data_IF_195845557467
#
_entry.id   IF_195845557467
#
_cell.length_a   1.000
_cell.length_b   1.000
_cell.length_c   1.000
_cell.angle_alpha   90.00
_cell.angle_beta   90.00
_cell.angle_gamma   90.00
#
_symmetry.space_group_name_H-M   'P 1'
#
loop_
_entity.id
_entity.type
_entity.pdbx_description
1 polymer ?
#
# COMPACT_ATOMS: atom_id res chain seq x y z
N UNK A 1 10.87 10.89 -42.73
CA UNK A 1 11.25 11.35 -41.72
C UNK A 1 10.85 11.96 -40.93
N UNK A 2 10.56 10.94 -39.71
CA UNK A 2 9.15 10.97 -38.47
C UNK A 2 9.77 12.14 -37.92
N UNK A 3 9.01 12.80 -37.22
CA UNK A 3 9.95 13.95 -36.66
C UNK A 3 9.10 13.61 -35.19
N UNK A 4 10.51 13.59 -34.62
CA UNK A 4 10.08 13.43 -32.99
C UNK A 4 9.45 14.44 -32.48
N UNK A 5 8.51 14.25 -31.43
CA UNK A 5 7.87 15.21 -30.65
C UNK A 5 8.37 15.27 -29.32
N UNK A 6 8.58 16.35 -28.48
CA UNK A 6 9.02 16.34 -27.41
C UNK A 6 8.01 15.88 -26.22
N UNK A 7 8.16 14.67 -25.66
CA UNK A 7 7.77 13.87 -24.55
C UNK A 7 7.83 14.51 -23.14
N UNK A 8 6.91 15.59 -22.86
CA UNK A 8 6.66 16.39 -21.61
C UNK A 8 6.25 15.22 -20.49
N UNK A 9 7.45 15.06 -19.47
CA UNK A 9 7.14 14.09 -18.40
C UNK A 9 6.06 15.20 -17.18
N UNK A 10 5.34 14.35 -16.98
CA UNK A 10 4.57 15.11 -15.62
C UNK A 10 4.63 13.79 -14.40
N UNK A 11 5.27 14.83 -12.99
CA UNK A 11 5.60 13.89 -12.06
C UNK A 11 3.88 14.49 -10.74
N UNK A 12 3.41 12.91 -10.42
CA UNK A 12 2.47 13.44 -9.48
C UNK A 12 2.92 12.89 -8.32
N UNK A 13 2.75 13.75 -7.23
CA UNK A 13 3.13 13.35 -6.00
C UNK A 13 1.74 12.99 -4.88
N UNK A 14 2.12 11.52 -4.76
CA UNK A 14 0.94 11.00 -3.56
C UNK A 14 1.55 10.68 -2.14
N UNK A 15 0.75 10.74 -0.75
CA UNK A 15 0.60 10.21 0.05
C UNK A 15 0.28 9.05 0.18
N UNK A 16 0.91 7.66 0.07
CA UNK A 16 0.27 6.11 0.28
C UNK A 16 0.36 6.22 1.96
N UNK A 17 -0.67 5.91 2.45
CA UNK A 17 -0.44 4.90 3.44
C UNK A 17 0.15 3.35 3.60
N UNK A 18 1.12 3.52 3.71
CA UNK A 18 1.56 1.67 3.65
C UNK A 18 1.08 1.36 4.58
N UNK A 19 0.02 0.63 4.45
CA UNK A 19 -0.29 -0.58 5.28
C UNK A 19 0.75 -1.09 5.71
N UNK A 20 1.24 -1.15 6.91
CA UNK A 20 1.90 -1.11 8.17
C UNK A 20 2.04 -2.82 7.98
N UNK A 21 0.72 -3.64 8.13
CA UNK A 21 0.84 -4.76 7.17
C UNK A 21 0.97 -5.40 5.77
N UNK A 22 1.62 -4.72 5.26
CA UNK A 22 2.74 -4.81 3.93
C UNK A 22 3.85 -5.79 3.80
N UNK A 23 3.68 -6.49 3.67
CA UNK A 23 4.55 -8.14 3.74
C UNK A 23 6.43 -8.24 4.21
N UNK A 24 7.13 -6.60 4.49
CA UNK A 24 8.41 -6.70 5.20
C UNK A 24 8.15 -6.67 6.37
N UNK A 25 7.82 -5.63 6.99
CA UNK A 25 8.08 -5.04 8.24
C UNK A 25 7.44 -6.34 9.84
N UNK A 26 5.79 -6.66 9.19
CA UNK A 26 5.29 -7.66 10.21
C UNK A 26 4.74 -8.83 9.57
N UNK A 27 5.76 -9.38 8.73
CA UNK A 27 6.00 -10.83 8.39
C UNK A 27 6.82 -11.45 9.58
N UNK A 28 7.94 -10.95 10.24
CA UNK A 28 9.00 -11.40 10.92
C UNK A 28 8.21 -11.22 12.55
N UNK A 29 7.05 -10.27 12.97
CA UNK A 29 6.68 -9.81 13.80
C UNK A 29 5.58 -10.70 14.53
N UNK A 30 4.80 -11.29 12.78
CA UNK A 30 3.38 -11.98 12.68
C UNK A 30 3.73 -14.08 13.02
N UNK A 31 5.12 -14.04 12.38
CA UNK A 31 5.52 -15.15 11.99
C UNK A 31 5.73 -15.78 13.22
N UNK A 32 6.41 -15.22 14.30
CA UNK A 32 7.25 -15.58 15.38
C UNK A 32 6.20 -16.29 17.28
N UNK A 33 4.79 -15.76 16.82
CA UNK A 33 4.41 -15.44 17.79
C UNK A 33 2.97 -16.74 17.70
N UNK A 34 2.40 -16.96 18.96
CA UNK A 34 1.43 -17.71 18.70
C UNK A 34 -0.40 -16.78 18.77
N UNK A 35 0.41 -15.87 19.38
CA UNK A 35 -1.24 -14.83 19.52
C UNK A 35 -0.80 -14.26 18.42
N UNK A 36 0.09 -13.93 18.00
CA UNK A 36 -0.14 -13.23 16.36
C UNK A 36 -0.14 -13.74 15.35
N UNK A 37 -0.16 -15.01 15.33
CA UNK A 37 -0.76 -16.09 14.06
C UNK A 37 -2.28 -15.94 13.93
N UNK A 38 -2.78 -16.22 15.63
CA UNK A 38 -4.37 -16.25 15.52
C UNK A 38 -4.94 -15.19 15.44
N UNK A 39 -4.58 -13.79 15.86
CA UNK A 39 -4.84 -12.49 15.14
C UNK A 39 -4.79 -12.63 13.46
N UNK A 40 -4.11 -13.25 13.13
CA UNK A 40 -3.73 -13.13 11.56
C UNK A 40 -4.38 -13.71 11.02
N UNK A 41 -4.98 -15.01 11.34
CA UNK A 41 -5.88 -15.85 10.80
C UNK A 41 -7.62 -15.34 10.80
N UNK A 42 -7.66 -14.75 12.07
CA UNK A 42 -8.70 -14.03 12.64
C UNK A 42 -9.12 -13.02 11.76
N UNK A 43 -8.01 -12.04 11.52
CA UNK A 43 -8.45 -11.05 10.24
C UNK A 43 -8.90 -11.17 8.75
N UNK A 44 -7.84 -12.45 8.38
CA UNK A 44 -8.24 -12.69 7.00
C UNK A 44 -9.37 -13.98 6.74
N UNK A 45 -9.71 -14.71 7.98
CA UNK A 45 -11.57 -15.02 7.85
C UNK A 45 -12.60 -14.16 8.00
N UNK A 46 -12.26 -13.31 8.55
CA UNK A 46 -13.46 -11.85 9.61
C UNK A 46 -14.04 -11.31 7.83
N UNK A 47 -15.52 -11.63 7.68
CA UNK A 47 -15.64 -10.88 6.23
C UNK A 47 -16.01 -9.23 6.60
N UNK A 48 -16.76 -9.25 8.18
CA UNK A 48 -17.54 -7.89 8.70
C UNK A 48 -16.49 -7.10 8.85
N UNK A 49 -16.84 -6.04 8.32
CA UNK A 49 -15.64 -4.98 8.12
C UNK A 49 -15.23 -4.37 9.78
N UNK A 50 -16.58 -3.81 10.42
CA UNK A 50 -16.05 -3.54 11.66
C UNK A 50 -15.38 -4.72 12.85
N UNK A 51 -15.75 -5.90 12.41
CA UNK A 51 -14.87 -7.15 13.32
C UNK A 51 -13.40 -6.73 12.59
N UNK A 52 -13.33 -6.84 11.64
CA UNK A 52 -11.74 -6.70 11.00
C UNK A 52 -11.12 -6.09 11.42
N UNK A 53 -12.00 -4.51 11.44
CA UNK A 53 -11.29 -3.45 12.27
C UNK A 53 -10.57 -3.42 13.75
N UNK A 54 -11.33 -4.09 14.08
CA UNK A 54 -11.41 -4.80 15.66
C UNK A 54 -9.95 -5.78 15.94
N UNK A 55 -9.49 -6.63 15.02
CA UNK A 55 -8.62 -7.16 15.13
C UNK A 55 -7.79 -6.84 14.61
N UNK A 56 -7.22 -5.62 13.28
CA UNK A 56 -6.36 -5.06 13.45
C UNK A 56 -6.15 -4.30 14.67
N UNK A 57 -6.88 -3.38 15.24
CA UNK A 57 -6.14 -2.76 16.44
C UNK A 57 -5.39 -3.45 17.29
N UNK A 58 -6.22 -4.83 17.40
CA UNK A 58 -5.48 -5.89 18.43
C UNK A 58 -4.21 -6.03 17.70
N UNK A 59 -3.62 -6.25 16.86
CA UNK A 59 -2.86 -6.39 15.86
C UNK A 59 -1.46 -5.84 16.17
N UNK A 60 -2.27 -4.47 15.83
CA UNK A 60 -0.85 -3.50 15.77
C UNK A 60 -1.09 -2.66 17.34
N UNK A 61 -1.62 -3.00 18.59
CA UNK A 61 -1.09 -3.26 19.89
C UNK A 61 0.14 -4.20 19.70
N UNK A 62 -0.34 -5.32 19.60
CA UNK A 62 0.58 -6.16 19.21
C UNK A 62 2.15 -5.60 18.74
N UNK A 63 1.77 -5.17 17.57
CA UNK A 63 2.95 -4.66 16.89
C UNK A 63 3.94 -3.57 18.04
N UNK A 64 2.49 -2.59 18.52
CA UNK A 64 3.32 -1.65 19.41
C UNK A 64 4.19 -2.03 21.16
N UNK A 65 3.92 -2.65 21.38
CA UNK A 65 3.86 -3.78 23.04
C UNK A 65 5.43 -4.67 22.40
N UNK A 66 5.37 -5.27 21.20
CA UNK A 66 6.15 -6.16 21.05
C UNK A 66 7.57 -5.48 20.00
N UNK A 67 7.29 -4.94 19.60
CA UNK A 67 8.11 -3.99 18.16
C UNK A 67 8.17 -2.76 19.01
N UNK A 68 10.15 -2.31 18.94
CA UNK A 68 10.20 -0.89 19.16
C UNK A 68 10.00 -0.30 17.44
N UNK A 69 9.22 -0.69 17.03
CA UNK A 69 8.55 0.44 16.01
C UNK A 69 7.82 1.53 15.84
N UNK A 70 8.29 2.58 15.74
CA UNK A 70 7.70 4.24 15.72
C UNK A 70 7.48 4.34 14.41
N UNK A 71 5.92 4.79 14.58
CA UNK A 71 5.12 4.85 12.92
C UNK A 71 5.56 6.55 12.59
N UNK A 72 7.33 6.55 11.75
CA UNK A 72 7.19 8.16 11.74
C UNK A 72 6.56 8.75 11.19
N UNK A 73 7.08 8.38 9.69
CA UNK A 73 5.89 9.19 8.45
C UNK A 73 5.26 8.02 7.45
N UNK A 74 4.38 9.24 6.45
CA UNK A 74 4.27 8.07 5.22
C UNK A 74 5.12 8.22 4.52
N UNK A 75 5.21 7.03 3.36
CA UNK A 75 6.08 7.24 2.15
C UNK A 75 5.35 8.11 1.23
N UNK A 76 5.80 9.10 0.60
CA UNK A 76 5.57 9.63 -0.44
C UNK A 76 6.02 9.01 -1.64
N UNK A 77 5.15 8.34 -2.67
CA UNK A 77 5.59 7.86 -3.62
C UNK A 77 5.22 8.79 -4.87
N UNK A 78 6.49 9.41 -5.83
CA UNK A 78 6.65 9.81 -6.89
C UNK A 78 6.41 9.52 -7.99
N UNK A 79 5.24 9.32 -8.73
CA UNK A 79 5.11 8.67 -9.93
C UNK A 79 5.36 9.78 -11.09
N UNK A 80 6.05 9.51 -11.93
CA UNK A 80 6.56 10.28 -13.34
C UNK A 80 5.29 9.59 -14.66
N UNK A 81 4.99 10.23 -15.34
CA UNK A 81 4.29 9.51 -16.16
C UNK A 81 4.36 10.90 -17.38
N UNK A 82 4.15 9.92 -18.94
CA UNK A 82 4.19 10.79 -19.89
C UNK A 82 3.27 11.59 -20.13
N UNK A 83 2.85 12.84 -20.49
CA UNK A 83 2.09 13.62 -20.67
C UNK A 83 0.67 13.35 -21.25
N UNK A 84 1.02 12.60 -22.59
CA UNK A 84 0.32 12.09 -23.35
C UNK A 84 -0.77 10.31 -22.49
N UNK A 85 -0.31 10.13 -21.41
CA UNK A 85 -1.01 9.05 -20.78
C UNK A 85 -1.90 9.36 -20.04
N UNK A 86 -3.33 9.03 -20.26
CA UNK A 86 -4.05 9.04 -19.85
C UNK A 86 -5.11 7.96 -18.97
N UNK A 87 -5.91 7.91 -17.81
CA UNK A 87 -6.17 6.86 -17.52
C UNK A 87 -6.71 7.11 -15.60
N UNK A 88 -7.26 6.32 -14.65
CA UNK A 88 -7.95 6.17 -13.36
C UNK A 88 -6.22 6.34 -12.70
N UNK A 89 -6.21 7.05 -11.98
CA UNK A 89 -5.04 7.56 -10.88
C UNK A 89 -5.92 6.77 -9.17
N UNK A 90 -5.71 5.85 -9.25
CA UNK A 90 -5.76 5.38 -7.75
C UNK A 90 -4.67 4.64 -7.76
N UNK A 91 -3.73 4.92 -6.37
CA UNK A 91 -3.45 4.49 -5.57
C UNK A 91 -1.59 3.88 -6.49
N UNK A 92 -1.17 4.42 -6.77
CA UNK A 92 0.12 4.44 -7.62
C UNK A 92 0.52 3.06 -8.26
N UNK A 93 -0.45 2.74 -8.04
CA UNK A 93 -0.04 1.09 -8.66
C UNK A 93 -0.49 0.88 -10.07
N UNK A 94 0.05 0.01 -10.99
CA UNK A 94 -0.41 -0.84 -12.50
C UNK A 94 -1.65 -1.41 -13.02
N UNK A 95 -2.45 -1.76 -11.31
CA UNK A 95 -3.25 -2.91 -10.91
C UNK A 95 -4.73 -2.44 -12.26
N UNK A 96 -4.97 -1.32 -12.74
CA UNK A 96 -5.49 -0.96 -13.79
C UNK A 96 -4.75 -0.60 -14.90
N UNK A 97 -3.57 -0.81 -15.45
CA UNK A 97 -3.01 0.03 -16.23
C UNK A 97 -3.67 -0.50 -17.74
N UNK A 98 -4.20 -1.63 -18.21
CA UNK A 98 -5.05 -1.67 -19.07
C UNK A 98 -6.64 -1.17 -19.31
N UNK A 99 -6.80 0.13 -18.55
CA UNK A 99 -7.69 1.31 -18.35
C UNK A 99 -6.69 2.51 -19.19
N UNK A 100 -5.52 2.38 -19.42
CA UNK A 100 -4.44 3.51 -19.96
C UNK A 100 -4.78 3.81 -21.31
N UNK A 101 -4.80 4.55 -21.96
CA UNK A 101 -4.59 4.88 -23.24
C UNK A 101 -3.81 6.39 -23.66
N UNK A 102 -2.87 6.85 -24.57
CA UNK A 102 -2.46 7.62 -25.31
C UNK A 102 -3.24 8.57 -25.80
N UNK A 103 -3.39 10.11 -25.79
CA UNK A 103 -3.99 10.98 -26.46
C UNK A 103 -3.30 11.86 -26.58
#
# INVERSE_FOLDING_TARGET
MVQAQPRTMVAITRVEPRSFLSKGILTGVFADGPNARRLYDAYNTTLNRPDRNNVELHMMKLVSDEVAAFPLYYNFRVDARVATLSGPIAAGDVWNIHEWQFR
#
